data_IF_744303848154
#
_entry.id   IF_744303848154
#
_cell.length_a   1.000
_cell.length_b   1.000
_cell.length_c   1.000
_cell.angle_alpha   90.00
_cell.angle_beta   90.00
_cell.angle_gamma   90.00
#
_symmetry.space_group_name_H-M   'P 1'
#
loop_
_entity.id
_entity.type
_entity.pdbx_description
1 polymer ?
#
# COMPACT_ATOMS: atom_id res chain seq x y z
N UNK A 1 -6.86 -22.41 12.57
CA UNK A 1 -5.73 -22.13 13.38
C UNK A 1 -5.04 -20.49 13.20
N UNK A 2 -5.18 -19.69 13.54
CA UNK A 2 -4.00 -18.19 14.14
C UNK A 2 -2.71 -18.76 14.04
N UNK A 3 -1.87 -18.55 13.13
CA UNK A 3 -0.25 -19.00 13.47
C UNK A 3 0.06 -18.00 14.32
N UNK A 4 1.07 -17.97 14.98
CA UNK A 4 1.58 -17.47 15.82
C UNK A 4 2.18 -16.07 15.04
N UNK A 5 1.92 -14.70 16.04
CA UNK A 5 2.52 -13.28 15.32
C UNK A 5 3.84 -13.48 15.50
N UNK A 6 4.33 -12.92 14.47
CA UNK A 6 6.06 -13.12 14.77
C UNK A 6 5.76 -11.85 14.64
N UNK A 7 6.76 -11.48 16.05
CA UNK A 7 6.80 -10.13 16.37
C UNK A 7 8.34 -9.97 16.71
N UNK A 8 8.79 -9.37 15.11
CA UNK A 8 10.50 -8.88 15.01
C UNK A 8 10.00 -7.37 15.23
N UNK A 9 11.36 -6.87 16.20
CA UNK A 9 11.19 -5.30 15.69
C UNK A 9 11.34 -4.75 17.38
N UNK A 10 12.11 -5.54 18.42
CA UNK A 10 11.95 -4.50 19.46
C UNK A 10 13.21 -3.29 19.81
N UNK A 11 12.80 -2.39 19.72
CA UNK A 11 14.00 -1.72 19.93
C UNK A 11 13.72 -0.86 21.02
N UNK A 12 14.39 0.28 21.96
CA UNK A 12 14.11 1.17 23.40
C UNK A 12 13.01 1.22 23.35
N UNK A 13 11.85 1.95 21.90
CA UNK A 13 10.60 2.37 22.46
C UNK A 13 9.79 1.50 21.93
N UNK A 14 10.07 -0.06 22.34
CA UNK A 14 8.88 -1.20 21.94
C UNK A 14 8.78 -1.77 20.35
N UNK A 15 7.53 -2.28 19.83
CA UNK A 15 7.25 -3.27 18.58
C UNK A 15 7.29 -1.88 18.20
N UNK A 16 8.00 -1.32 16.95
CA UNK A 16 7.72 -0.28 15.82
C UNK A 16 6.35 -1.28 15.22
N UNK A 17 6.37 -2.43 14.74
CA UNK A 17 5.34 -2.64 13.59
C UNK A 17 5.36 -4.62 13.61
N UNK A 18 3.81 -4.74 13.25
CA UNK A 18 4.11 -6.25 13.39
C UNK A 18 3.51 -6.51 11.81
N UNK A 19 3.90 -8.06 11.64
CA UNK A 19 3.38 -8.68 10.60
C UNK A 19 2.19 -9.98 10.83
N UNK A 20 0.99 -9.91 10.51
CA UNK A 20 0.31 -11.45 10.83
C UNK A 20 -0.62 -11.40 9.87
N UNK A 21 -0.15 -13.05 9.40
CA UNK A 21 -0.82 -13.62 8.33
C UNK A 21 -2.41 -14.52 9.03
N UNK A 22 -3.39 -14.08 7.82
CA UNK A 22 -4.51 -14.66 7.85
C UNK A 22 -4.41 -15.62 6.38
N UNK A 23 -4.16 -16.51 6.66
CA UNK A 23 -4.46 -17.45 5.38
C UNK A 23 -2.85 -16.86 4.35
N UNK A 24 -3.92 -16.39 3.02
CA UNK A 24 -2.77 -15.53 2.03
C UNK A 24 -2.82 -13.92 2.47
N UNK A 25 -3.77 -13.83 3.38
CA UNK A 25 -3.24 -11.95 3.50
C UNK A 25 -2.27 -11.54 4.88
N UNK A 26 -1.25 -11.04 4.23
CA UNK A 26 0.09 -10.53 5.15
C UNK A 26 -1.06 -8.82 6.05
N UNK A 27 -0.76 -9.04 7.06
CA UNK A 27 -1.42 -7.81 7.71
C UNK A 27 -0.22 -7.10 8.47
N UNK A 28 0.23 -5.97 7.91
CA UNK A 28 1.30 -5.04 8.53
C UNK A 28 0.70 -3.99 9.17
N UNK A 29 0.59 -3.70 10.64
CA UNK A 29 0.32 -2.66 11.20
C UNK A 29 1.48 -1.87 12.26
N UNK A 30 1.60 -0.76 11.38
CA UNK A 30 3.08 0.13 12.12
C UNK A 30 2.06 -0.07 13.85
N UNK A 31 3.52 0.34 14.68
CA UNK A 31 2.74 0.18 16.16
C UNK A 31 3.52 1.34 17.16
N UNK A 32 3.43 2.08 16.27
CA UNK A 32 4.30 3.80 17.23
C UNK A 32 2.96 4.52 17.92
N UNK A 33 1.90 3.76 18.39
CA UNK A 33 0.50 4.64 19.02
C UNK A 33 0.95 6.25 19.49
N UNK A 34 1.87 6.15 20.54
CA UNK A 34 2.26 7.46 21.22
C UNK A 34 3.46 8.51 20.58
N UNK A 35 4.00 8.15 19.42
CA UNK A 35 4.02 8.68 18.21
C UNK A 35 3.25 8.96 17.03
N UNK A 36 1.81 8.81 17.06
CA UNK A 36 0.75 8.78 16.48
C UNK A 36 1.04 8.26 15.25
N UNK A 37 1.88 6.93 15.18
CA UNK A 37 2.43 5.87 14.18
C UNK A 37 3.32 6.93 12.86
N UNK A 38 3.80 7.74 13.58
CA UNK A 38 5.15 8.39 12.43
C UNK A 38 5.87 7.59 12.39
N UNK A 39 6.54 7.49 11.15
CA UNK A 39 7.72 6.68 11.04
C UNK A 39 9.12 7.03 10.82
N UNK A 40 9.74 6.79 11.69
CA UNK A 40 11.55 6.17 11.79
C UNK A 40 12.41 5.68 10.97
N UNK A 41 13.57 6.11 10.63
CA UNK A 41 14.90 4.78 9.96
C UNK A 41 14.22 3.48 10.05
N UNK A 42 13.94 2.94 11.46
CA UNK A 42 13.67 1.70 12.07
C UNK A 42 12.64 0.98 11.64
N UNK A 43 11.77 1.74 11.44
CA UNK A 43 10.22 1.52 11.16
C UNK A 43 9.89 1.33 9.61
N UNK A 44 10.70 2.24 8.89
CA UNK A 44 11.03 1.94 7.64
C UNK A 44 11.56 0.73 6.90
N UNK A 45 12.94 0.22 8.18
CA UNK A 45 13.68 -0.84 7.12
C UNK A 45 12.61 -1.91 7.79
N UNK A 46 12.03 -2.19 8.77
CA UNK A 46 11.26 -3.50 9.07
C UNK A 46 9.91 -3.26 8.36
N UNK A 47 9.77 -2.25 7.69
CA UNK A 47 8.62 -2.72 6.45
C UNK A 47 9.01 -3.24 5.27
N UNK A 48 10.16 -2.49 4.61
CA UNK A 48 10.86 -3.70 4.07
C UNK A 48 11.00 -4.93 4.08
N UNK A 49 11.51 -5.34 5.12
CA UNK A 49 11.96 -7.06 5.72
C UNK A 49 10.20 -7.63 5.46
N UNK A 50 9.26 -6.78 6.01
CA UNK A 50 7.61 -7.83 6.02
C UNK A 50 7.39 -7.63 4.35
N UNK A 51 7.76 -6.56 3.70
CA UNK A 51 7.50 -6.74 2.16
C UNK A 51 8.60 -7.91 1.55
N UNK A 52 9.43 -7.88 1.68
CA UNK A 52 10.37 -9.09 1.30
C UNK A 52 9.95 -10.69 1.27
N UNK A 53 9.15 -10.90 3.05
CA UNK A 53 8.68 -11.89 3.69
C UNK A 53 7.09 -12.25 3.19
N UNK A 54 6.61 -11.00 2.33
CA UNK A 54 5.43 -11.21 1.83
C UNK A 54 5.95 -11.59 0.52
N UNK A 55 6.81 -11.00 -0.38
CA UNK A 55 6.61 -11.40 -1.83
C UNK A 55 6.77 -13.29 -1.99
N UNK A 56 6.11 -13.28 -2.90
CA UNK A 56 5.87 -14.87 -3.30
C UNK A 56 5.14 -16.03 -2.12
N UNK A 57 5.17 -15.23 -0.99
CA UNK A 57 3.73 -15.61 -0.16
C UNK A 57 2.30 -15.12 -0.07
N UNK A 58 2.19 -13.78 0.08
CA UNK A 58 1.19 -12.94 -0.11
C UNK A 58 0.18 -12.87 -1.10
N UNK A 59 -0.77 -13.41 -1.23
CA UNK A 59 -2.05 -12.83 -2.13
C UNK A 59 -2.25 -11.37 -2.13
N UNK A 60 -2.61 -10.79 -1.17
CA UNK A 60 -2.45 -9.05 -0.70
C UNK A 60 -1.95 -9.46 0.86
N UNK A 61 -0.86 -7.64 0.40
CA UNK A 61 -0.63 -7.68 2.00
C UNK A 61 -1.75 -6.12 2.34
N UNK A 62 -2.36 -6.25 3.46
CA UNK A 62 -3.04 -4.88 3.76
C UNK A 62 -1.85 -4.37 4.97
N UNK A 63 -1.73 -2.94 4.75
CA UNK A 63 -0.90 -1.71 5.52
C UNK A 63 -2.38 -1.05 6.38
N UNK A 64 -1.77 -1.07 7.69
CA UNK A 64 -2.83 -0.42 9.08
C UNK A 64 -1.44 0.41 9.62
N UNK A 65 -2.31 1.30 11.12
CA UNK A 65 -1.83 1.70 12.05
C UNK A 65 -2.37 1.38 13.37
N UNK A 66 -1.81 1.12 14.25
CA UNK A 66 -2.49 1.15 15.75
C UNK A 66 -2.91 2.23 16.36
N UNK A 67 -4.12 2.00 16.84
CA UNK A 67 -4.37 2.96 17.60
C UNK A 67 -5.29 3.81 17.63
N UNK A 68 -5.37 5.21 16.83
CA UNK A 68 -6.29 6.00 16.76
C UNK A 68 -5.93 6.64 15.51
N UNK A 69 -5.00 6.60 14.61
CA UNK A 69 -4.43 6.83 13.39
C UNK A 69 -3.56 6.17 12.58
N UNK A 70 -4.03 6.07 11.17
CA UNK A 70 -2.98 5.34 10.43
C UNK A 70 -1.02 5.63 10.31
N UNK A 71 -0.95 6.79 10.34
CA UNK A 71 0.28 7.46 10.04
C UNK A 71 0.69 8.91 9.95
N UNK A 72 0.39 9.37 11.15
CA UNK A 72 1.14 11.26 10.96
C UNK A 72 2.27 11.64 10.38
N UNK A 73 2.79 10.67 9.72
CA UNK A 73 4.12 11.58 9.29
C UNK A 73 5.78 10.76 9.29
N UNK A 74 6.85 11.61 8.94
CA UNK A 74 7.87 11.23 9.61
C UNK A 74 8.28 11.71 10.89
N UNK A 75 8.81 10.65 11.40
CA UNK A 75 9.42 11.42 12.98
C UNK A 75 10.39 12.31 12.75
N UNK A 76 9.63 13.75 13.41
CA UNK A 76 10.56 14.50 12.97
C UNK A 76 12.57 14.66 13.56
N UNK A 77 12.53 13.54 14.48
CA UNK A 77 13.52 13.47 14.71
C UNK A 77 14.37 12.45 14.06
N UNK A 78 15.20 13.24 13.06
CA UNK A 78 16.40 12.35 12.67
C UNK A 78 15.85 12.20 10.85
N UNK A 79 14.92 13.27 10.50
CA UNK A 79 14.19 13.21 9.21
C UNK A 79 15.44 14.29 8.63
N UNK A 80 15.91 14.65 8.87
CA UNK A 80 17.65 15.34 8.28
C UNK A 80 18.32 14.44 7.99
N UNK A 81 18.10 13.02 7.98
CA UNK A 81 19.15 12.02 7.66
C UNK A 81 18.90 11.59 6.00
N UNK A 82 19.67 11.69 5.43
CA UNK A 82 19.90 10.91 4.39
C UNK A 82 19.42 9.45 3.71
N UNK A 83 20.37 8.60 5.00
CA UNK A 83 19.74 7.60 5.15
C UNK A 83 17.72 7.49 5.31
N UNK A 84 17.58 8.23 5.93
CA UNK A 84 15.82 8.18 6.29
C UNK A 84 15.04 8.74 5.04
N UNK A 85 15.54 9.32 4.13
CA UNK A 85 15.21 10.01 2.51
C UNK A 85 15.29 8.39 1.80
N UNK A 86 16.59 7.94 1.86
CA UNK A 86 16.41 6.41 0.82
C UNK A 86 15.54 5.67 1.50
N UNK A 87 15.71 4.93 2.17
CA UNK A 87 15.11 4.03 3.45
C UNK A 87 13.39 4.53 2.82
N UNK A 88 12.77 5.92 3.52
CA UNK A 88 11.40 6.26 2.96
C UNK A 88 10.82 5.70 1.64
N UNK A 89 11.92 6.62 0.38
CA UNK A 89 11.67 6.12 -0.96
C UNK A 89 11.53 4.45 -1.26
N UNK A 90 12.88 3.45 -0.57
CA UNK A 90 12.96 2.08 -0.86
C UNK A 90 11.37 1.57 -0.58
N UNK A 91 11.23 2.07 0.64
CA UNK A 91 9.81 1.72 1.21
C UNK A 91 8.63 2.14 0.41
N UNK A 92 8.52 3.20 -0.31
CA UNK A 92 7.21 3.37 -0.99
C UNK A 92 7.39 2.59 -2.55
N UNK A 93 8.23 2.27 -2.61
CA UNK A 93 8.69 2.10 -3.96
C UNK A 93 8.65 0.56 -4.15
N UNK A 94 9.06 -0.24 -2.52
CA UNK A 94 9.11 -1.85 -2.17
C UNK A 94 7.06 -2.10 -2.32
N UNK A 95 6.33 -1.34 -2.31
CA UNK A 95 4.81 -1.44 -2.09
C UNK A 95 4.13 -1.72 -3.70
N UNK A 96 4.68 -0.78 -4.67
CA UNK A 96 4.20 -0.66 -6.05
C UNK A 96 5.31 -1.73 -6.42
N UNK A 97 6.19 -2.10 -6.13
CA UNK A 97 7.14 -3.45 -6.73
C UNK A 97 6.33 -4.88 -6.04
N UNK A 98 6.35 -5.12 -5.72
CA UNK A 98 5.32 -6.60 -5.04
C UNK A 98 4.20 -6.90 -5.84
N UNK A 99 4.51 -8.31 -5.75
CA UNK A 99 3.87 -8.71 -7.33
C UNK A 99 2.02 -9.21 -6.86
N UNK A 100 1.99 -9.02 -5.41
CA UNK A 100 0.71 -9.05 -4.95
C UNK A 100 0.28 -7.54 -4.72
N UNK A 101 -1.36 -7.44 -4.49
CA UNK A 101 -2.35 -6.16 -4.00
C UNK A 101 -1.53 -5.90 -3.11
N UNK A 102 -1.44 -4.24 -2.59
CA UNK A 102 -1.09 -4.05 -1.69
C UNK A 102 -2.63 -3.11 -1.45
N UNK A 103 -2.81 -2.81 -0.24
CA UNK A 103 -3.99 -2.15 0.51
C UNK A 103 -3.84 -1.32 1.63
N UNK A 104 -4.02 -0.51 1.64
CA UNK A 104 -4.23 0.28 2.50
C UNK A 104 -5.89 0.51 3.23
N UNK A 105 -5.62 0.49 4.69
CA UNK A 105 -6.30 0.62 5.65
C UNK A 105 -6.43 1.58 6.55
N UNK A 106 -6.93 2.80 5.81
CA UNK A 106 -6.69 3.93 6.63
C UNK A 106 -7.61 4.98 7.21
N UNK A 107 -7.21 4.63 8.70
CA UNK A 107 -8.43 5.41 9.98
C UNK A 107 -7.76 6.81 10.65
N UNK A 108 -8.43 7.67 11.18
CA UNK A 108 -7.81 8.69 11.83
C UNK A 108 -7.12 9.87 10.68
N UNK A 109 -5.83 9.59 10.91
CA UNK A 109 -4.72 10.43 10.10
C UNK A 109 -4.01 9.63 8.89
N UNK A 110 -3.77 10.14 8.22
CA UNK A 110 -2.31 9.85 7.01
C UNK A 110 -2.16 11.32 6.34
N UNK A 111 -0.75 11.26 6.98
CA UNK A 111 -0.02 13.15 6.85
C UNK A 111 1.19 12.86 6.30
N UNK A 112 1.83 13.55 6.13
CA UNK A 112 3.45 13.60 4.99
C UNK A 112 3.48 12.51 4.51
N UNK A 113 4.62 11.38 5.31
CA UNK A 113 4.73 10.23 5.04
C UNK A 113 3.66 9.13 5.35
N UNK A 114 2.88 9.42 5.89
CA UNK A 114 1.43 8.51 5.76
C UNK A 114 0.70 8.64 4.81
N UNK A 115 0.53 10.25 4.34
CA UNK A 115 -0.20 9.85 2.79
C UNK A 115 0.58 9.02 1.73
N UNK A 116 2.05 9.56 1.62
CA UNK A 116 2.85 8.53 0.73
C UNK A 116 2.98 6.93 0.72
N UNK A 117 2.89 6.63 2.33
CA UNK A 117 2.47 5.18 2.32
C UNK A 117 0.95 4.89 1.91
N UNK A 118 0.31 5.63 2.30
CA UNK A 118 -1.15 5.17 1.65
C UNK A 118 -1.78 5.28 0.06
N UNK A 119 -0.81 5.93 -0.79
CA UNK A 119 -1.03 6.16 -1.89
C UNK A 119 0.45 5.34 -2.81
N UNK A 120 1.16 4.63 -1.86
CA UNK A 120 2.39 3.91 -2.47
C UNK A 120 1.65 2.49 -2.49
N UNK A 121 0.65 2.15 -1.92
CA UNK A 121 0.00 1.05 -1.74
C UNK A 121 -1.36 0.69 -3.07
N UNK A 122 -1.87 -0.35 -3.44
CA UNK A 122 -2.42 0.01 -5.03
C UNK A 122 -3.64 0.44 -5.12
N UNK A 123 -4.21 -0.29 -3.33
CA UNK A 123 -5.76 0.46 -2.71
C UNK A 123 -5.49 0.88 -1.53
N UNK A 124 -6.85 1.37 -1.50
CA UNK A 124 -7.09 2.13 0.10
C UNK A 124 -8.58 1.46 0.17
N UNK A 125 -8.43 1.40 1.49
CA UNK A 125 -9.96 1.77 2.18
C UNK A 125 -9.44 2.77 3.27
N UNK A 126 -10.81 3.88 3.59
CA UNK A 126 -10.38 4.66 4.49
C UNK A 126 -12.06 5.16 5.00
N UNK A 127 -11.74 5.28 6.71
CA UNK A 127 -12.78 5.87 7.05
C UNK A 127 -13.31 7.51 6.44
N UNK A 128 -14.72 7.65 6.60
CA UNK A 128 -15.44 8.66 5.90
C UNK A 128 -14.38 10.11 6.44
N UNK A 129 -14.42 10.10 7.74
CA UNK A 129 -13.33 11.48 7.97
C UNK A 129 -12.24 11.11 8.46
N UNK A 130 -11.03 9.94 8.09
CA UNK A 130 -10.10 9.83 7.51
C UNK A 130 -9.62 11.31 7.00
N UNK A 131 -7.97 11.74 7.24
CA UNK A 131 -7.97 12.82 6.98
C UNK A 131 -6.85 12.59 6.57
N UNK A 132 -6.37 12.91 4.96
CA UNK A 132 -5.27 12.94 3.81
C UNK A 132 -3.87 14.20 3.94
N UNK A 133 -3.17 14.19 3.72
CA UNK A 133 -2.15 15.81 3.21
C UNK A 133 -1.17 15.22 3.37
N UNK A 134 -0.46 16.26 2.32
CA UNK A 134 1.11 16.44 2.97
C UNK A 134 1.04 18.00 3.04
N UNK A 135 1.62 18.30 4.45
CA UNK A 135 1.77 19.43 5.03
C UNK A 135 3.37 19.78 4.74
N UNK A 136 4.46 19.51 3.82
CA UNK A 136 5.85 19.72 3.76
C UNK A 136 6.11 21.16 4.08
N UNK A 137 5.55 21.86 3.01
CA UNK A 137 5.76 23.17 3.06
C UNK A 137 5.67 23.80 3.90
N UNK A 138 4.70 23.73 5.40
CA UNK A 138 4.73 24.38 6.67
C UNK A 138 6.06 24.08 7.24
N UNK A 139 6.73 22.80 6.82
CA UNK A 139 8.09 22.61 7.31
C UNK A 139 9.25 23.08 6.79
N UNK A 140 9.43 24.19 6.11
CA UNK A 140 9.84 24.02 4.80
C UNK A 140 10.62 23.03 4.02
N UNK A 141 9.93 21.58 3.89
CA UNK A 141 10.40 20.60 3.29
C UNK A 141 10.00 20.49 1.85
N UNK A 142 10.85 19.34 1.26
CA UNK A 142 10.63 19.00 -0.06
C UNK A 142 9.96 17.47 0.00
N UNK A 143 8.79 17.10 -0.54
CA UNK A 143 8.96 15.67 -1.13
C UNK A 143 9.78 15.24 -2.18
N UNK A 144 9.97 13.98 -2.95
CA UNK A 144 10.86 13.80 -4.02
C UNK A 144 9.83 13.49 -5.23
N UNK A 145 10.28 13.66 -6.33
CA UNK A 145 9.58 13.85 -7.61
C UNK A 145 8.44 12.60 -7.34
N UNK A 146 8.93 11.15 -7.21
CA UNK A 146 7.95 9.95 -7.49
C UNK A 146 6.45 10.38 -6.26
N UNK A 147 6.64 10.87 -5.34
CA UNK A 147 5.61 11.60 -4.88
C UNK A 147 4.87 12.39 -5.07
N UNK A 148 5.41 13.39 -5.48
CA UNK A 148 4.78 14.63 -6.81
C UNK A 148 3.84 13.56 -7.75
N UNK A 149 4.43 12.58 -8.19
CA UNK A 149 3.69 12.46 -9.70
C UNK A 149 2.60 11.28 -9.25
N UNK A 150 2.91 10.59 -7.80
CA UNK A 150 2.23 9.31 -7.53
C UNK A 150 1.01 10.42 -6.95
N UNK A 151 0.65 11.08 -6.12
CA UNK A 151 -0.30 11.66 -6.08
C UNK A 151 -1.22 12.65 -6.82
N UNK A 152 -0.78 13.20 -7.67
CA UNK A 152 -1.03 13.68 -8.71
C UNK A 152 -1.73 12.48 -9.53
N UNK A 153 -1.41 11.69 -9.50
CA UNK A 153 -1.85 9.74 -10.50
C UNK A 153 -3.11 9.48 -9.77
N UNK A 154 -2.55 9.40 -8.49
CA UNK A 154 -4.06 9.05 -7.34
C UNK A 154 -4.90 9.71 -7.25
N UNK A 155 -4.48 10.77 -6.94
CA UNK A 155 -5.97 11.93 -6.15
C UNK A 155 -5.91 12.81 -7.10
N UNK A 156 -5.20 12.78 -8.61
CA UNK A 156 -5.99 13.90 -9.64
C UNK A 156 -5.29 15.21 -9.54
N UNK A 157 -4.50 16.31 -10.15
CA UNK A 157 -3.61 17.24 -10.16
C UNK A 157 -4.13 18.25 -9.47
N UNK A 158 -5.54 18.78 -9.21
CA UNK A 158 -5.84 19.78 -8.63
C UNK A 158 -6.03 19.50 -7.06
N UNK A 159 -6.08 18.44 -6.87
CA UNK A 159 -6.17 17.62 -5.57
C UNK A 159 -4.67 18.26 -5.00
N UNK A 160 -3.82 17.40 -6.16
CA UNK A 160 -2.03 17.51 -5.85
C UNK A 160 -1.99 19.01 -5.43
N UNK A 161 -1.83 19.37 -6.60
CA UNK A 161 -1.76 21.08 -6.02
C UNK A 161 -1.88 21.88 -5.11
N UNK A 162 -3.03 21.70 -4.25
CA UNK A 162 -3.93 22.06 -3.29
C UNK A 162 -3.66 21.59 -2.32
N UNK A 163 -2.70 19.73 -2.19
CA UNK A 163 -2.10 19.35 -0.52
C UNK A 163 -0.80 19.60 -0.61
N UNK A 164 -0.19 19.86 -1.74
CA UNK A 164 0.97 20.11 -1.96
C UNK A 164 1.31 21.63 -1.74
N UNK A 165 0.61 22.65 -2.86
CA UNK A 165 1.61 23.86 -2.79
C UNK A 165 0.19 24.60 -1.32
N UNK A 166 -0.82 24.01 -1.38
CA UNK A 166 -1.96 24.93 -0.75
C UNK A 166 -1.85 24.72 0.72
N UNK A 167 -1.28 22.84 0.88
CA UNK A 167 -1.21 22.48 2.26
C UNK A 167 -2.38 21.89 2.92
N UNK A 168 -3.63 21.60 2.15
CA UNK A 168 -4.96 21.18 2.33
C UNK A 168 -5.01 19.96 2.65
N UNK A 169 -5.54 19.39 3.57
CA UNK A 169 -5.93 18.46 4.10
C UNK A 169 -7.09 18.04 3.16
N UNK A 170 -7.67 16.41 3.06
CA UNK A 170 -9.05 16.13 2.47
C UNK A 170 -9.32 14.61 3.36
N UNK A 171 -10.38 14.82 3.39
CA UNK A 171 -11.43 13.80 4.36
C UNK A 171 -11.29 12.47 3.31
N UNK A 172 -11.08 11.10 3.83
CA UNK A 172 -11.37 9.66 3.64
C UNK A 172 -12.70 9.79 2.41
N UNK A 173 -14.05 10.77 3.02
CA UNK A 173 -15.06 10.82 2.16
C UNK A 173 -14.81 11.85 0.77
N UNK A 174 -14.47 12.43 0.66
CA UNK A 174 -13.82 13.28 -0.33
C UNK A 174 -13.08 12.84 -0.99
N UNK A 175 -12.15 12.32 -0.88
CA UNK A 175 -10.94 11.56 -1.66
C UNK A 175 -11.60 10.15 -2.51
N UNK A 176 -12.67 9.61 -1.91
CA UNK A 176 -13.61 8.63 -1.77
C UNK A 176 -14.35 8.77 -3.16
N UNK A 177 -15.28 10.30 -3.09
CA UNK A 177 -15.98 10.99 -4.14
C UNK A 177 -14.87 11.44 -5.85
N UNK A 178 -13.68 11.41 -5.66
CA UNK A 178 -12.54 11.70 -6.48
C UNK A 178 -12.02 10.34 -7.13
N UNK A 179 -12.56 8.90 -6.21
CA UNK A 179 -12.12 8.07 -6.47
C UNK A 179 -10.73 7.42 -6.11
N UNK A 180 -9.98 8.56 -5.61
CA UNK A 180 -8.45 8.19 -4.66
C UNK A 180 -8.57 7.40 -3.67
N UNK A 181 -9.91 7.14 -2.90
CA UNK A 181 -10.18 6.12 -1.86
C UNK A 181 -11.19 5.38 -2.43
N UNK A 182 -11.06 4.16 -2.87
CA UNK A 182 -11.42 2.94 -3.37
C UNK A 182 -12.94 2.33 -2.76
N UNK A 183 -12.90 2.12 -1.27
CA UNK A 183 -14.27 2.01 -0.44
C UNK A 183 -13.69 2.63 0.87
N UNK A 184 -15.60 3.55 1.21
CA UNK A 184 -15.08 3.71 2.90
C UNK A 184 -15.27 2.63 3.53
N UNK A 185 -14.65 2.32 4.69
CA UNK A 185 -15.02 1.24 5.74
C UNK A 185 -13.91 1.47 6.60
N UNK A 186 -13.80 0.79 7.53
CA UNK A 186 -12.81 0.63 8.70
C UNK A 186 -11.66 -0.42 8.86
N UNK A 187 -10.73 -1.41 8.93
CA UNK A 187 -10.13 -2.55 9.51
C UNK A 187 -11.19 -3.98 8.95
N UNK A 188 -11.76 -3.75 9.41
CA UNK A 188 -12.48 -5.14 9.22
C UNK A 188 -13.35 -5.05 7.85
N UNK A 189 -13.88 -4.05 7.34
CA UNK A 189 -14.19 -4.43 5.86
C UNK A 189 -12.89 -4.15 4.72
N UNK A 190 -11.62 -3.47 5.22
CA UNK A 190 -10.78 -3.99 4.45
C UNK A 190 -10.28 -5.34 4.20
N UNK A 191 -10.36 -5.78 5.24
CA UNK A 191 -9.58 -7.35 5.87
C UNK A 191 -11.00 -8.50 4.70
N UNK A 192 -12.26 -7.99 5.23
CA UNK A 192 -12.87 -8.62 4.23
C UNK A 192 -13.36 -8.39 2.76
N UNK A 193 -12.29 -7.08 2.23
CA UNK A 193 -12.12 -7.30 1.01
C UNK A 193 -10.57 -7.67 0.33
N UNK A 194 -9.49 -7.70 1.10
CA UNK A 194 -8.41 -8.02 1.24
C UNK A 194 -8.85 -9.80 0.96
N UNK A 195 -9.07 -10.26 1.60
CA UNK A 195 -9.72 -11.97 1.89
C UNK A 195 -10.88 -12.12 0.27
N UNK A 196 -11.23 -11.70 -0.32
CA UNK A 196 -11.87 -11.49 -2.13
C UNK A 196 -10.82 -11.54 -2.33
N UNK A 197 -10.31 -10.32 -2.52
CA UNK A 197 -9.14 -10.06 -3.50
C UNK A 197 -7.99 -10.96 -3.28
N UNK A 198 -7.29 -11.71 -2.55
CA UNK A 198 -7.03 -12.89 -2.42
C UNK A 198 -7.06 -14.14 -3.13
N UNK A 199 -8.69 -14.59 -3.57
CA UNK A 199 -9.19 -15.39 -4.42
C UNK A 199 -8.91 -14.79 -5.84
N UNK A 200 -8.39 -13.82 -5.97
CA UNK A 200 -8.04 -13.77 -7.64
C UNK A 200 -6.93 -14.27 -8.36
N UNK A 201 -6.97 -14.36 -9.83
CA UNK A 201 -5.81 -14.91 -10.73
C UNK A 201 -4.08 -14.47 -9.98
N UNK A 202 -3.57 -14.66 -9.43
CA UNK A 202 -2.20 -13.98 -9.16
C UNK A 202 -1.08 -13.49 -10.09
N UNK A 203 -0.98 -14.40 -11.01
CA UNK A 203 -0.13 -14.01 -12.42
C UNK A 203 -0.94 -12.69 -12.69
N UNK A 204 -2.29 -12.85 -13.19
CA UNK A 204 -3.02 -11.61 -13.98
C UNK A 204 -2.90 -10.44 -12.83
N UNK A 205 -2.86 -10.48 -11.88
CA UNK A 205 -3.09 -9.37 -11.30
C UNK A 205 -1.29 -8.45 -11.06
N UNK A 206 -0.69 -9.52 -11.10
CA UNK A 206 1.22 -9.12 -10.90
C UNK A 206 1.48 -8.33 -12.26
N UNK A 207 0.61 -8.70 -13.35
CA UNK A 207 0.94 -8.60 -14.78
C UNK A 207 0.24 -6.98 -14.70
N UNK A 208 -1.12 -7.06 -14.49
CA UNK A 208 -1.57 -5.53 -14.52
C UNK A 208 -1.03 -4.27 -13.43
N UNK A 209 -0.50 -4.94 -12.60
CA UNK A 209 0.15 -4.06 -11.81
C UNK A 209 1.54 -3.58 -12.23
N UNK A 210 2.57 -4.23 -12.77
CA UNK A 210 3.27 -4.38 -13.49
C UNK A 210 3.07 -3.20 -15.02
N UNK A 211 2.04 -3.43 -16.18
CA UNK A 211 1.47 -2.44 -16.55
C UNK A 211 1.09 -1.39 -16.32
N UNK A 212 0.46 -1.33 -14.94
CA UNK A 212 -0.03 0.34 -14.48
C UNK A 212 1.31 1.08 -14.14
N UNK A 213 2.47 0.78 -13.68
CA UNK A 213 3.43 1.36 -13.29
C UNK A 213 4.60 1.62 -14.40
N UNK A 214 4.90 0.38 -15.45
CA UNK A 214 5.43 0.79 -16.58
C UNK A 214 4.57 1.89 -17.35
N UNK A 215 3.34 2.64 -17.40
CA UNK A 215 2.14 3.68 -18.00
C UNK A 215 2.80 4.99 -17.38
N UNK A 216 2.92 4.89 -15.78
CA UNK A 216 3.39 5.47 -15.14
C UNK A 216 4.46 6.35 -15.61
N UNK A 217 5.60 5.17 -15.75
CA UNK A 217 7.30 5.66 -15.91
C UNK A 217 6.78 6.14 -17.80
N UNK A 218 5.88 5.93 -17.68
CA UNK A 218 5.92 5.78 -19.91
C UNK A 218 6.50 5.31 -20.74
N UNK A 219 6.70 4.17 -20.10
CA UNK A 219 7.68 3.16 -20.83
C UNK A 219 6.25 2.08 -21.93
N UNK A 220 7.20 2.22 -22.73
CA UNK A 220 6.31 1.47 -24.12
C UNK A 220 6.88 0.32 -24.42
N UNK A 221 5.97 -0.81 -24.44
CA UNK A 221 6.55 -2.41 -24.83
C UNK A 221 7.69 -2.96 -23.63
N UNK A 222 7.12 -2.67 -22.28
CA UNK A 222 7.92 -2.97 -20.68
C UNK A 222 7.91 -4.76 -21.31
N UNK A 223 9.03 -4.86 -21.46
CA UNK A 223 9.01 -6.60 -21.62
C UNK A 223 9.06 -7.14 -20.30
N UNK A 224 9.21 -6.92 -19.19
CA UNK A 224 8.71 -7.73 -17.88
C UNK A 224 7.21 -8.09 -17.75
N UNK A 225 6.45 -6.13 -18.29
CA UNK A 225 4.94 -6.93 -18.40
C UNK A 225 4.70 -7.85 -19.54
N UNK A 226 4.84 -7.76 -20.77
CA UNK A 226 5.15 -8.70 -21.91
C UNK A 226 5.05 -10.36 -21.46
N UNK A 227 6.14 -10.36 -21.03
CA UNK A 227 6.34 -12.14 -19.69
C UNK A 227 4.97 -12.43 -18.96
N UNK A 228 5.17 -11.54 -18.06
CA UNK A 228 3.75 -11.61 -17.31
C UNK A 228 2.46 -11.95 -17.96
N UNK A 229 2.39 -10.64 -18.67
CA UNK A 229 1.01 -11.26 -19.84
C UNK A 229 1.20 -12.54 -20.81
N UNK A 230 2.28 -13.14 -21.22
CA UNK A 230 2.43 -14.26 -21.56
C UNK A 230 2.11 -15.37 -20.59
N UNK A 231 2.73 -15.34 -19.77
CA UNK A 231 2.46 -16.23 -18.48
C UNK A 231 1.20 -16.48 -18.53
N UNK A 232 0.51 -15.16 -17.43
CA UNK A 232 -0.76 -15.18 -17.26
C UNK A 232 -1.70 -15.98 -18.43
N UNK A 233 -1.66 -15.76 -19.65
CA UNK A 233 -2.67 -16.51 -20.65
C UNK A 233 -1.91 -18.04 -20.68
N UNK A 234 -0.78 -18.48 -20.22
CA UNK A 234 -0.56 -19.85 -20.49
C UNK A 234 -0.90 -20.74 -19.00
N UNK A 235 -1.16 -19.89 -18.46
CA UNK A 235 -1.17 -20.52 -16.80
C UNK A 235 -2.59 -21.90 -16.71
N UNK A 236 -2.41 -22.40 -15.90
CA UNK A 236 -3.85 -23.21 -15.36
C UNK A 236 -4.78 -22.53 -15.00
N UNK A 237 -4.58 -21.30 -14.19
CA UNK A 237 -5.28 -20.16 -13.70
C UNK A 237 -6.09 -19.76 -14.66
N UNK A 238 -5.55 -19.31 -16.03
CA UNK A 238 -6.41 -18.85 -17.60
C UNK A 238 -7.19 -20.23 -18.23
N UNK A 239 -7.25 -21.42 -17.66
CA UNK A 239 -7.87 -22.41 -18.04
C UNK A 239 -8.73 -22.38 -17.15
N UNK A 240 -8.31 -22.51 -16.13
CA UNK A 240 -9.76 -22.49 -14.86
C UNK A 240 -10.75 -21.64 -15.23
N UNK A 241 -10.03 -20.14 -15.05
CA UNK A 241 -11.12 -19.13 -15.29
C UNK A 241 -12.19 -19.46 -16.37
N UNK A 242 -12.11 -19.96 -17.55
CA UNK A 242 -12.69 -19.66 -18.83
C UNK A 242 -13.74 -21.01 -18.57
N UNK A 243 -13.04 -22.17 -18.05
CA UNK A 243 -13.72 -23.56 -17.78
C UNK A 243 -14.55 -23.09 -16.51
N UNK A 244 -14.50 -22.82 -15.48
CA UNK A 244 -15.44 -21.95 -14.62
C UNK A 244 -16.48 -20.82 -15.17
N UNK A 245 -16.40 -20.00 -16.18
CA UNK A 245 -17.18 -19.45 -16.53
C UNK A 245 -18.21 -19.89 -16.95
N UNK A 246 -17.66 -20.84 -18.00
CA UNK A 246 -18.81 -21.62 -18.89
C UNK A 246 -19.94 -22.36 -17.75
N UNK A 247 -18.96 -23.02 -16.97
CA UNK A 247 -20.01 -24.05 -15.60
C UNK A 247 -20.77 -23.42 -14.80
N UNK A 248 -20.65 -21.89 -14.90
CA UNK A 248 -21.41 -20.56 -13.74
C UNK A 248 -21.15 -21.25 -12.76
N UNK A 249 -19.89 -21.44 -12.22
CA UNK A 249 -19.20 -21.67 -10.75
C UNK A 249 -18.47 -20.63 -10.40
N UNK A 250 -17.79 -20.85 -9.41
CA UNK A 250 -16.24 -19.49 -8.88
C UNK A 250 -15.10 -20.68 -9.41
N UNK A 251 -14.19 -19.99 -9.71
CA UNK A 251 -12.88 -20.43 -10.15
C UNK A 251 -12.27 -20.57 -9.17
N UNK A 252 -11.31 -21.69 -9.27
CA UNK A 252 -10.41 -21.35 -7.95
C UNK A 252 -8.52 -21.25 -8.85
N UNK A 253 -8.19 -20.56 -8.28
CA UNK A 253 -6.68 -20.03 -9.24
C UNK A 253 -5.62 -20.09 -7.71
N UNK A 254 -4.70 -21.05 -8.29
CA UNK A 254 -3.46 -21.85 -7.85
C UNK A 254 -2.31 -20.96 -7.75
N UNK A 255 -2.03 -20.11 -8.83
CA UNK A 255 -0.94 -19.31 -9.52
C UNK A 255 -0.02 -20.07 -10.06
N UNK A 256 -0.51 -21.14 -10.71
CA UNK A 256 0.57 -22.14 -11.71
C UNK A 256 -0.14 -21.85 -13.23
#
# INVERSE_FOLDING_TARGET
MVEASNTKGTQKDGILATLEWQEDVAVVTIRRPQRRNAVNHATLMLLQEFQEEARGRARVLVLTGEGEGFCAGADLTGVEDEEFGSALSATLLGFTLLPCITLAAVHGYALGAGTQLAVACDLRVATPSSVFGIPAAKLGLAVDQWTIERVARECGGAIARNMLLGTSTYSGEQLHTQGAVHKLGVLSDALEWAHYLATLAPITIAAHKRGLEAVAEKIVNDAAFEALRAQAWASADAHEGRTAFLEKRKARFTGN
#
